data_IF_567716315808
#
_entry.id   IF_567716315808
#
_cell.length_a   1.000
_cell.length_b   1.000
_cell.length_c   1.000
_cell.angle_alpha   90.00
_cell.angle_beta   90.00
_cell.angle_gamma   90.00
#
_symmetry.space_group_name_H-M   'P 1'
#
loop_
_entity.id
_entity.type
_entity.pdbx_description
1 polymer ?
#
# COMPACT_ATOMS: atom_id res chain seq x y z
N UNK A 1 -0.48 -18.75 -41.02
CA UNK A 1 -1.77 -17.90 -41.34
C UNK A 1 -2.09 -16.71 -40.04
N UNK A 2 -2.42 -15.33 -40.20
CA UNK A 2 -2.15 -14.41 -39.25
C UNK A 2 -2.54 -13.69 -38.17
N UNK A 3 -1.88 -14.17 -36.95
CA UNK A 3 -2.54 -13.78 -35.86
C UNK A 3 -2.32 -11.92 -36.20
N UNK A 4 -3.41 -11.34 -36.00
CA UNK A 4 -3.99 -10.14 -35.88
C UNK A 4 -3.02 -9.05 -35.22
N UNK A 5 -2.30 -8.32 -35.52
CA UNK A 5 -1.38 -7.41 -35.12
C UNK A 5 -2.00 -6.11 -35.33
N UNK A 6 -3.15 -5.80 -34.50
CA UNK A 6 -4.30 -4.79 -34.73
C UNK A 6 -4.82 -4.66 -33.32
N UNK A 7 -4.38 -3.95 -32.69
CA UNK A 7 -5.13 -3.15 -31.65
C UNK A 7 -4.06 -1.91 -31.04
N UNK A 8 -3.01 -1.11 -32.36
CA UNK A 8 -2.54 -0.33 -32.61
C UNK A 8 -3.65 1.18 -32.43
N UNK A 9 -3.91 1.85 -31.82
CA UNK A 9 -4.07 3.33 -32.51
C UNK A 9 -5.76 3.52 -33.01
N UNK A 10 -6.67 3.55 -31.85
CA UNK A 10 -7.52 4.56 -31.45
C UNK A 10 -7.01 5.37 -29.65
N UNK A 11 -5.92 6.01 -30.09
CA UNK A 11 -5.14 7.25 -29.65
C UNK A 11 -5.96 8.89 -30.39
N UNK A 12 -7.15 8.35 -31.02
CA UNK A 12 -7.76 9.49 -31.96
C UNK A 12 -7.74 10.68 -30.91
N UNK A 13 -7.08 12.03 -31.13
CA UNK A 13 -7.30 13.02 -30.41
C UNK A 13 -7.74 13.56 -28.98
N UNK A 14 -7.61 12.41 -28.02
CA UNK A 14 -7.18 12.84 -26.66
C UNK A 14 -5.51 13.49 -26.08
N UNK A 15 -5.71 14.84 -25.95
CA UNK A 15 -5.14 15.73 -25.59
C UNK A 15 -3.93 14.98 -24.45
N UNK A 16 -2.69 14.86 -24.83
CA UNK A 16 -1.77 14.05 -23.97
C UNK A 16 -1.17 15.11 -22.75
N UNK A 17 -1.93 15.24 -21.65
CA UNK A 17 -1.80 15.84 -20.27
C UNK A 17 -0.37 15.50 -19.62
N UNK A 18 0.47 16.48 -19.35
CA UNK A 18 1.81 16.75 -18.96
C UNK A 18 1.13 16.52 -17.23
N UNK A 19 1.74 15.89 -16.63
CA UNK A 19 2.16 15.53 -14.75
C UNK A 19 1.36 17.01 -14.23
N UNK A 20 2.04 17.62 -15.18
CA UNK A 20 1.66 19.02 -14.23
C UNK A 20 -0.19 19.56 -14.45
N UNK A 21 -0.37 19.53 -15.52
CA UNK A 21 -1.55 19.74 -16.20
C UNK A 21 -2.86 18.69 -15.35
N UNK A 22 -2.32 17.56 -15.66
CA UNK A 22 -3.21 16.37 -14.98
C UNK A 22 -3.49 16.63 -13.57
N UNK A 23 -2.27 17.25 -12.75
CA UNK A 23 -2.42 17.10 -11.40
C UNK A 23 -3.58 18.37 -11.30
N UNK A 24 -4.01 19.72 -12.30
CA UNK A 24 -4.17 20.49 -12.01
C UNK A 24 -5.78 20.28 -12.49
N UNK A 25 -6.28 19.33 -13.54
CA UNK A 25 -7.53 18.79 -14.18
C UNK A 25 -8.31 17.99 -12.72
N UNK A 26 -7.25 17.38 -11.83
CA UNK A 26 -7.71 16.40 -10.83
C UNK A 26 -7.95 17.83 -9.66
N UNK A 27 -7.25 18.60 -9.68
CA UNK A 27 -7.26 19.98 -8.17
C UNK A 27 -6.30 18.89 -7.25
N UNK A 28 -5.78 18.77 -7.64
CA UNK A 28 -4.98 17.76 -6.48
C UNK A 28 -3.34 17.95 -6.78
N UNK A 29 -2.63 17.45 -5.77
CA UNK A 29 -1.05 18.41 -5.73
C UNK A 29 -0.27 17.26 -6.80
N UNK A 30 1.08 17.48 -7.68
CA UNK A 30 1.70 16.78 -8.64
C UNK A 30 2.36 15.56 -7.80
N UNK A 31 2.76 15.55 -6.54
CA UNK A 31 3.09 14.33 -5.55
C UNK A 31 2.17 13.10 -5.32
N UNK A 32 0.83 14.13 -5.15
CA UNK A 32 -0.33 12.95 -5.22
C UNK A 32 -0.30 12.27 -6.35
N UNK A 33 -0.41 12.71 -7.38
CA UNK A 33 -0.65 12.13 -8.54
C UNK A 33 0.39 11.29 -9.22
N UNK A 34 1.79 11.22 -8.71
CA UNK A 34 2.82 10.19 -8.89
C UNK A 34 2.60 9.12 -7.77
N UNK A 35 1.96 9.11 -6.85
CA UNK A 35 1.55 8.41 -5.51
C UNK A 35 0.46 7.53 -6.45
N UNK A 36 -0.51 7.84 -7.12
CA UNK A 36 -1.41 6.96 -6.96
C UNK A 36 -0.97 6.14 -8.41
N UNK A 37 -0.17 6.91 -9.44
CA UNK A 37 0.88 6.56 -10.40
C UNK A 37 1.49 5.36 -9.60
N UNK A 38 2.33 4.92 -8.80
CA UNK A 38 3.17 4.12 -8.09
C UNK A 38 2.66 3.37 -7.31
N UNK A 39 0.80 3.43 -6.94
CA UNK A 39 0.17 1.99 -6.79
C UNK A 39 -0.44 1.62 -7.95
N UNK A 40 -0.06 2.48 -9.00
CA UNK A 40 -0.55 1.66 -9.58
C UNK A 40 -2.35 1.63 -10.47
N UNK A 41 -2.90 2.60 -9.56
CA UNK A 41 -4.11 3.36 -9.81
C UNK A 41 -4.59 4.17 -10.63
N UNK A 42 -3.65 4.28 -11.52
CA UNK A 42 -3.36 5.69 -12.54
C UNK A 42 -2.80 5.14 -13.81
N UNK A 43 -3.43 4.67 -14.83
CA UNK A 43 -2.56 4.41 -16.51
C UNK A 43 -1.73 5.64 -17.01
N UNK A 44 -0.73 5.58 -17.24
CA UNK A 44 0.77 6.49 -18.02
C UNK A 44 0.97 6.37 -19.24
N UNK A 45 1.40 7.16 -19.91
CA UNK A 45 2.52 7.12 -20.94
C UNK A 45 3.62 7.59 -20.98
N UNK A 46 4.53 6.83 -20.74
CA UNK A 46 6.00 6.93 -21.00
C UNK A 46 6.20 7.47 -22.31
N UNK A 47 6.23 8.70 -22.92
CA UNK A 47 6.74 9.81 -23.53
C UNK A 47 8.35 10.30 -23.35
N UNK A 48 8.92 8.61 -24.02
CA UNK A 48 10.56 9.14 -23.77
C UNK A 48 11.22 8.09 -23.29
N UNK A 49 12.06 7.88 -24.06
CA UNK A 49 13.53 7.03 -23.82
C UNK A 49 14.51 6.69 -22.76
N UNK A 50 14.48 7.78 -22.19
CA UNK A 50 15.47 8.16 -20.92
C UNK A 50 15.05 7.12 -20.09
N UNK A 51 15.85 6.27 -19.55
CA UNK A 51 16.04 4.91 -18.63
C UNK A 51 16.09 5.88 -17.23
N UNK A 52 16.95 6.66 -17.06
CA UNK A 52 16.68 7.59 -15.43
C UNK A 52 15.61 8.75 -14.99
N UNK A 53 15.16 9.80 -16.38
CA UNK A 53 13.79 10.24 -16.10
C UNK A 53 12.98 10.25 -17.04
N UNK A 54 11.74 9.17 -16.70
CA UNK A 54 10.95 8.86 -17.97
C UNK A 54 9.85 10.10 -17.81
N UNK A 55 9.64 10.46 -18.91
CA UNK A 55 8.52 11.53 -18.63
C UNK A 55 7.22 10.62 -19.28
N UNK A 56 6.45 11.36 -18.24
CA UNK A 56 4.81 10.68 -17.77
C UNK A 56 4.16 11.65 -18.60
N UNK A 57 3.01 10.94 -19.54
CA UNK A 57 1.67 11.64 -19.85
C UNK A 57 0.58 11.07 -19.75
N UNK A 58 -0.55 11.74 -19.39
CA UNK A 58 -1.71 11.20 -19.27
C UNK A 58 -2.54 11.54 -20.29
N UNK A 59 -3.62 10.55 -20.28
CA UNK A 59 -4.70 10.40 -21.34
C UNK A 59 -6.44 11.49 -20.50
N UNK A 60 -6.75 12.24 -20.77
CA UNK A 60 -7.83 12.70 -20.35
C UNK A 60 -8.98 11.85 -20.36
N UNK A 61 -9.26 10.56 -21.57
CA UNK A 61 -10.01 9.85 -20.27
C UNK A 61 -9.50 9.04 -19.56
N UNK A 62 -8.33 8.77 -19.24
CA UNK A 62 -7.77 7.59 -18.00
C UNK A 62 -8.21 8.71 -16.81
N UNK A 63 -7.78 10.29 -16.62
CA UNK A 63 -8.20 10.64 -15.63
C UNK A 63 -9.67 10.26 -15.46
N UNK A 64 -10.54 10.65 -16.71
CA UNK A 64 -12.03 11.02 -16.28
C UNK A 64 -12.37 9.36 -15.62
N UNK A 65 -11.69 8.24 -16.14
CA UNK A 65 -12.30 7.09 -15.49
C UNK A 65 -11.42 6.89 -13.99
N UNK A 66 -10.92 7.48 -13.67
CA UNK A 66 -9.66 7.88 -12.42
C UNK A 66 -10.68 8.65 -11.73
N UNK A 67 -11.09 9.43 -11.94
CA UNK A 67 -12.14 10.56 -10.95
C UNK A 67 -13.90 9.42 -10.91
N UNK A 68 -14.09 8.42 -11.38
CA UNK A 68 -15.11 7.60 -11.80
C UNK A 68 -15.16 6.82 -10.66
N UNK A 69 -13.87 6.18 -10.34
CA UNK A 69 -12.95 4.85 -9.57
C UNK A 69 -13.08 5.43 -8.19
N UNK A 70 -12.91 7.08 -8.07
CA UNK A 70 -12.58 7.44 -6.73
C UNK A 70 -13.71 8.15 -5.97
N UNK A 71 -14.94 8.24 -7.56
CA UNK A 71 -16.10 8.96 -6.43
C UNK A 71 -16.60 7.62 -5.54
N UNK A 72 -17.22 8.32 -4.47
CA UNK A 72 -17.30 7.48 -2.99
C UNK A 72 -19.12 8.62 -2.75
N UNK A 73 -19.54 8.24 -2.51
CA UNK A 73 -20.61 8.65 -1.48
C UNK A 73 -20.66 8.80 -0.11
N UNK A 74 -19.84 9.70 0.53
CA UNK A 74 -20.05 9.56 1.98
C UNK A 74 -21.60 9.16 2.45
N UNK A 75 -21.67 7.76 3.15
CA UNK A 75 -22.77 7.14 3.92
C UNK A 75 -22.89 8.00 5.39
N UNK A 76 -23.44 9.92 5.92
CA UNK A 76 -23.53 9.89 7.20
C UNK A 76 -23.96 8.37 7.92
N UNK A 77 -23.25 8.39 9.09
CA UNK A 77 -23.35 7.21 9.83
C UNK A 77 -25.22 7.24 10.02
N UNK A 78 -26.13 6.29 10.12
CA UNK A 78 -27.03 6.77 10.65
C UNK A 78 -27.26 6.88 11.87
N UNK A 79 -27.42 7.35 12.84
CA UNK A 79 -27.69 7.81 14.43
C UNK A 79 -27.81 6.25 14.72
N UNK A 80 -26.79 5.81 15.31
CA UNK A 80 -27.00 4.41 15.63
C UNK A 80 -25.46 3.67 16.12
N UNK A 81 -25.54 3.70 17.83
CA UNK A 81 -24.62 2.65 18.13
C UNK A 81 -23.42 3.46 18.28
N UNK A 82 -22.63 4.18 18.65
CA UNK A 82 -21.59 4.56 19.45
C UNK A 82 -21.76 2.77 19.81
N UNK A 83 -20.82 2.14 19.69
CA UNK A 83 -20.38 1.02 20.42
C UNK A 83 -18.88 1.45 21.43
N UNK A 84 -19.86 1.52 22.48
CA UNK A 84 -18.98 2.10 24.23
C UNK A 84 -18.64 0.68 23.67
N UNK A 85 -16.90 1.25 23.54
CA UNK A 85 -15.91 -0.01 23.91
C UNK A 85 -15.97 -0.66 25.26
N UNK A 86 -16.71 -1.79 25.24
CA UNK A 86 -16.56 -2.54 26.20
C UNK A 86 -15.26 -2.24 27.37
N UNK A 87 -15.44 -0.95 28.39
CA UNK A 87 -15.10 -0.87 29.52
C UNK A 87 -14.51 -2.21 30.04
N UNK A 88 -12.75 -2.50 30.09
CA UNK A 88 -12.90 -3.81 30.93
C UNK A 88 -13.44 -3.45 32.28
N UNK A 89 -14.11 -4.79 32.75
CA UNK A 89 -15.10 -4.59 34.61
C UNK A 89 -13.41 -4.75 34.96
N UNK A 90 -12.94 -3.61 35.54
CA UNK A 90 -11.92 -3.83 36.51
C UNK A 90 -13.32 -3.94 37.93
N UNK A 91 -13.60 -4.67 37.73
CA UNK A 91 -14.97 -5.24 39.24
C UNK A 91 -13.12 -6.01 40.26
N UNK A 92 -13.58 -5.07 41.62
CA UNK A 92 -12.29 -5.21 42.29
C UNK A 92 -12.51 -6.32 42.66
N UNK A 93 -11.48 -7.03 42.70
CA UNK A 93 -10.53 -8.63 43.15
C UNK A 93 -9.12 -8.89 42.83
N UNK A 94 -8.67 -8.55 44.17
CA UNK A 94 -7.13 -8.82 44.57
C UNK A 94 -6.57 -8.64 42.74
N UNK A 95 -5.80 -7.07 42.44
CA UNK A 95 -4.93 -7.18 41.68
C UNK A 95 -3.57 -7.39 41.90
N UNK A 96 -3.08 -8.74 41.64
CA UNK A 96 -1.82 -8.93 41.12
C UNK A 96 -1.63 -10.20 39.97
N UNK A 97 -2.52 -10.68 39.76
CA UNK A 97 -2.50 -11.70 38.38
C UNK A 97 -2.33 -11.26 37.24
N UNK A 98 -2.95 -10.01 36.90
CA UNK A 98 -2.79 -9.33 35.40
C UNK A 98 -1.31 -9.18 34.68
N UNK A 99 -0.20 -8.30 35.71
CA UNK A 99 0.82 -7.74 35.26
C UNK A 99 1.71 -9.64 35.55
N UNK A 100 1.25 -9.93 36.25
CA UNK A 100 2.24 -11.81 36.12
C UNK A 100 1.91 -12.25 35.17
N UNK A 101 0.22 -12.68 34.36
CA UNK A 101 0.07 -13.20 33.51
C UNK A 101 0.73 -12.56 32.10
N UNK A 102 1.07 -11.26 32.11
CA UNK A 102 1.68 -10.29 31.16
C UNK A 102 3.08 -10.45 30.62
N UNK A 103 3.56 -10.99 32.24
CA UNK A 103 5.20 -10.77 32.60
C UNK A 103 5.33 -12.31 32.07
N UNK A 104 5.10 -13.92 32.69
CA UNK A 104 4.66 -14.91 32.13
C UNK A 104 5.17 -15.32 30.25
N UNK A 105 3.93 -14.54 29.79
CA UNK A 105 3.73 -14.46 28.27
C UNK A 105 4.89 -13.73 27.77
N UNK A 106 5.48 -12.99 28.38
CA UNK A 106 6.35 -12.45 27.85
C UNK A 106 8.01 -12.87 27.74
N UNK A 107 8.24 -13.68 29.14
CA UNK A 107 9.55 -14.72 29.24
C UNK A 107 9.43 -15.37 27.87
N UNK A 108 8.03 -16.38 27.96
CA UNK A 108 7.92 -17.46 27.53
C UNK A 108 8.68 -16.84 25.89
N UNK A 109 7.96 -16.18 24.59
CA UNK A 109 8.02 -15.34 24.00
C UNK A 109 9.76 -15.20 24.03
N UNK A 110 10.71 -14.39 24.92
CA UNK A 110 11.88 -14.14 24.81
C UNK A 110 12.54 -15.38 25.07
N UNK A 111 12.30 -16.29 25.55
CA UNK A 111 12.79 -17.88 25.54
C UNK A 111 12.86 -18.74 24.14
N UNK A 112 11.23 -18.47 23.81
CA UNK A 112 11.71 -19.12 21.78
C UNK A 112 12.59 -17.79 20.95
N UNK A 113 12.28 -17.19 21.29
CA UNK A 113 13.23 -16.15 20.39
C UNK A 113 14.86 -16.38 20.74
N UNK A 114 15.52 -16.57 22.23
CA UNK A 114 16.84 -16.90 22.15
C UNK A 114 16.80 -18.25 22.08
N UNK A 115 16.00 -19.27 22.29
CA UNK A 115 15.82 -20.44 21.40
C UNK A 115 16.33 -20.73 19.85
N UNK A 116 15.79 -20.08 19.26
CA UNK A 116 15.77 -19.96 18.17
C UNK A 116 17.01 -18.73 17.16
N UNK A 117 17.82 -18.32 18.17
CA UNK A 117 18.92 -18.05 17.93
C UNK A 117 19.89 -18.24 18.30
N UNK A 118 19.90 -19.35 19.06
CA UNK A 118 20.82 -20.56 19.57
C UNK A 118 21.04 -21.39 18.41
N UNK A 119 19.85 -22.13 18.02
CA UNK A 119 19.85 -22.90 16.93
C UNK A 119 20.33 -21.88 15.60
N UNK A 120 20.07 -20.85 15.40
CA UNK A 120 20.32 -19.97 13.78
C UNK A 120 22.27 -20.25 14.08
N UNK A 121 22.89 -19.97 15.43
CA UNK A 121 23.99 -19.81 15.88
C UNK A 121 24.67 -21.23 15.43
N UNK A 122 23.99 -22.14 15.99
CA UNK A 122 24.88 -23.58 15.80
C UNK A 122 24.48 -23.89 14.50
N UNK A 123 23.62 -23.34 13.43
CA UNK A 123 23.18 -24.24 12.17
C UNK A 123 24.23 -22.93 11.35
N UNK A 124 24.25 -21.77 11.66
CA UNK A 124 25.20 -20.68 10.78
C UNK A 124 26.64 -20.52 10.21
N UNK A 125 27.02 -21.85 11.29
CA UNK A 125 28.40 -22.23 11.51
C UNK A 125 29.70 -22.88 10.39
N UNK A 126 28.91 -23.12 9.19
CA UNK A 126 29.46 -24.22 7.56
C UNK A 126 29.46 -23.59 6.89
N UNK A 127 29.85 -22.04 6.20
CA UNK A 127 29.85 -21.82 5.09
C UNK A 127 31.70 -21.01 5.46
N UNK A 128 32.61 -21.48 5.54
CA UNK A 128 34.27 -21.39 4.63
C UNK A 128 35.29 -22.68 4.93
N UNK A 129 35.32 -23.33 3.73
CA UNK A 129 36.43 -22.81 2.97
C UNK A 129 36.92 -23.58 1.76
N UNK A 130 36.34 -23.39 0.68
CA UNK A 130 36.76 -24.56 -0.34
C UNK A 130 38.43 -23.99 -1.02
N UNK A 131 39.59 -24.56 -0.76
CA UNK A 131 40.77 -24.55 -1.18
C UNK A 131 41.22 -26.17 -1.85
#
# INVERSE_FOLDING_TARGET
>A
MAVTKSRGALWMFSRLLTVREAASALGISTRMLIGHVKCGELSYIAVGSGTLRQRRMFDEADLEAFKERQRRIEVWPPPGRIRRGVAGSSLNGEGGGFMERRAALKAERQKARDERKQANALTGGRRSRGC
#
